data_IF_140110172441
#
_entry.id   IF_140110172441
#
_cell.length_a   1.000
_cell.length_b   1.000
_cell.length_c   1.000
_cell.angle_alpha   90.00
_cell.angle_beta   90.00
_cell.angle_gamma   90.00
#
_symmetry.space_group_name_H-M   'P 1'
#
loop_
_entity.id
_entity.type
_entity.pdbx_description
1 polymer ?
#
# COMPACT_ATOMS: atom_id res chain seq x y z
N UNK A 1 -9.56 -32.55 35.54
CA UNK A 1 -9.99 -31.66 35.62
C UNK A 1 -11.54 -31.15 35.60
N UNK A 2 -12.22 -30.67 36.75
CA UNK A 2 -14.16 -30.62 37.10
C UNK A 2 -14.54 -30.10 36.19
N UNK A 3 -15.60 -31.14 35.47
CA UNK A 3 -16.82 -30.53 34.88
C UNK A 3 -17.15 -29.02 34.40
N UNK A 4 -17.33 -28.56 35.59
CA UNK A 4 -17.90 -27.60 36.23
C UNK A 4 -16.27 -26.08 35.79
N UNK A 5 -15.18 -26.43 35.95
CA UNK A 5 -13.55 -25.73 35.70
C UNK A 5 -13.85 -25.92 33.79
N UNK A 6 -14.09 -27.19 33.47
CA UNK A 6 -14.00 -27.29 31.81
C UNK A 6 -14.76 -26.09 31.38
N UNK A 7 -16.37 -26.35 31.85
CA UNK A 7 -17.30 -25.63 31.34
C UNK A 7 -16.97 -24.24 31.58
N UNK A 8 -16.90 -23.38 32.18
CA UNK A 8 -16.32 -22.30 32.65
C UNK A 8 -15.25 -21.76 31.81
N UNK A 9 -13.89 -22.08 31.57
CA UNK A 9 -13.16 -22.23 30.53
C UNK A 9 -13.23 -22.05 29.26
N UNK A 10 -14.28 -23.59 28.76
CA UNK A 10 -15.32 -23.05 27.32
C UNK A 10 -15.72 -21.96 27.33
N UNK A 11 -16.36 -21.32 28.00
CA UNK A 11 -17.65 -20.18 27.88
C UNK A 11 -16.40 -18.87 27.85
N UNK A 12 -15.34 -18.57 28.21
CA UNK A 12 -14.78 -17.67 28.47
C UNK A 12 -13.88 -18.03 26.96
N UNK A 13 -13.49 -19.25 26.70
CA UNK A 13 -13.29 -18.85 25.29
C UNK A 13 -14.05 -18.15 24.18
N UNK A 14 -15.03 -18.67 24.38
CA UNK A 14 -15.96 -18.73 23.63
C UNK A 14 -16.57 -17.30 23.77
N UNK A 15 -16.45 -16.50 24.65
CA UNK A 15 -16.99 -15.03 24.95
C UNK A 15 -16.05 -14.39 24.35
N UNK A 16 -14.67 -14.90 24.55
CA UNK A 16 -13.30 -13.92 23.98
C UNK A 16 -13.35 -13.98 22.40
N UNK A 17 -13.98 -15.24 21.74
CA UNK A 17 -13.87 -15.51 20.39
C UNK A 17 -14.76 -14.58 19.62
N UNK A 18 -15.85 -14.82 20.34
CA UNK A 18 -17.31 -14.33 19.84
C UNK A 18 -16.94 -12.50 19.76
N UNK A 19 -16.70 -12.16 21.08
CA UNK A 19 -16.06 -10.33 21.03
C UNK A 19 -15.13 -9.91 20.09
N UNK A 20 -13.85 -10.76 20.06
CA UNK A 20 -13.00 -10.17 18.97
C UNK A 20 -13.38 -10.55 17.80
N UNK A 21 -14.40 -11.05 17.24
CA UNK A 21 -14.43 -11.47 15.84
C UNK A 21 -15.81 -10.07 16.03
N UNK A 22 -16.60 -9.67 16.88
CA UNK A 22 -17.73 -8.88 16.75
C UNK A 22 -16.84 -7.19 16.58
N UNK A 23 -15.64 -7.40 17.18
CA UNK A 23 -15.33 -6.17 17.29
C UNK A 23 -13.84 -5.62 15.93
N UNK A 24 -13.47 -6.85 15.25
CA UNK A 24 -12.97 -6.78 13.95
C UNK A 24 -14.26 -6.35 13.00
N UNK A 25 -15.55 -7.60 13.50
CA UNK A 25 -16.79 -6.50 12.22
C UNK A 25 -16.80 -5.48 12.42
N UNK A 26 -16.99 -4.69 13.68
CA UNK A 26 -17.68 -3.58 13.93
C UNK A 26 -16.90 -1.80 14.03
N UNK A 27 -15.55 -2.39 14.18
CA UNK A 27 -14.18 -1.33 14.01
C UNK A 27 -12.85 -1.78 13.27
N UNK A 28 -13.49 -2.53 12.52
CA UNK A 28 -12.88 -2.66 11.29
C UNK A 28 -13.36 -1.96 10.21
N UNK A 29 -12.64 -0.67 10.08
CA UNK A 29 -12.71 0.50 9.14
C UNK A 29 -13.59 -0.61 7.53
N UNK A 30 -14.87 -0.08 7.17
CA UNK A 30 -15.13 -0.51 6.11
C UNK A 30 -14.32 -0.40 4.89
N UNK A 31 -13.69 -1.81 3.98
CA UNK A 31 -12.72 -1.59 2.84
C UNK A 31 -13.73 -1.64 2.12
N UNK A 32 -13.71 0.32 1.93
CA UNK A 32 -13.84 1.09 1.48
C UNK A 32 -13.76 1.04 -0.54
N UNK A 33 -13.27 -0.12 -1.03
CA UNK A 33 -12.80 -0.29 -2.36
C UNK A 33 -11.92 0.26 -2.85
N UNK A 34 -11.53 1.30 -2.35
CA UNK A 34 -10.79 2.82 -2.97
C UNK A 34 -9.51 2.50 -3.11
N UNK A 35 -9.51 2.51 -4.76
CA UNK A 35 -8.24 2.60 -5.07
C UNK A 35 -7.67 3.51 -5.32
N UNK A 36 -6.33 3.64 -4.97
CA UNK A 36 -5.46 4.85 -4.47
C UNK A 36 -4.65 4.71 -5.41
N UNK A 37 -4.55 5.89 -5.97
CA UNK A 37 -3.42 6.44 -7.51
C UNK A 37 -2.73 7.48 -7.55
N UNK A 38 -1.44 7.56 -7.51
CA UNK A 38 -1.04 8.56 -7.87
C UNK A 38 -0.61 9.02 -9.75
N UNK A 39 -0.43 10.33 -9.70
CA UNK A 39 -0.84 10.95 -11.47
C UNK A 39 0.75 11.96 -10.98
N UNK A 40 1.42 11.82 -12.10
CA UNK A 40 2.92 12.30 -12.14
C UNK A 40 2.84 12.62 -13.56
N UNK A 41 3.36 13.95 -14.54
CA UNK A 41 4.46 14.50 -15.54
C UNK A 41 4.77 15.27 -15.55
N UNK A 42 5.55 15.49 -17.12
CA UNK A 42 5.92 16.57 -17.28
C UNK A 42 7.27 16.97 -16.39
N UNK A 43 8.36 15.66 -16.37
CA UNK A 43 9.35 15.00 -15.56
C UNK A 43 10.76 15.76 -16.04
N UNK A 44 10.25 15.58 -18.14
CA UNK A 44 11.80 16.21 -18.18
C UNK A 44 12.75 15.69 -18.53
N UNK A 45 13.09 14.28 -17.44
CA UNK A 45 14.24 13.85 -16.94
C UNK A 45 14.71 14.00 -15.86
N UNK A 46 14.00 14.61 -14.98
CA UNK A 46 14.64 15.36 -13.96
C UNK A 46 14.78 14.13 -12.62
N UNK A 47 15.70 13.71 -12.89
CA UNK A 47 15.85 12.74 -12.07
C UNK A 47 15.87 12.41 -10.18
N UNK A 48 15.93 13.78 -9.55
CA UNK A 48 15.80 14.45 -8.64
C UNK A 48 13.88 14.76 -7.93
N UNK A 49 13.12 14.71 -9.10
CA UNK A 49 11.43 14.70 -8.80
C UNK A 49 11.01 13.45 -9.13
N UNK A 50 11.80 12.74 -10.36
CA UNK A 50 11.75 11.17 -10.14
C UNK A 50 11.75 10.50 -9.06
N UNK A 51 12.74 10.47 -8.35
CA UNK A 51 13.63 10.15 -7.22
C UNK A 51 12.27 10.27 -6.03
N UNK A 52 12.31 11.66 -6.13
CA UNK A 52 11.18 11.95 -4.36
C UNK A 52 9.60 10.85 -5.01
N UNK A 53 9.29 10.77 -6.07
CA UNK A 53 7.97 10.22 -6.37
C UNK A 53 8.10 9.01 -6.27
N UNK A 54 9.43 8.24 -6.67
CA UNK A 54 9.69 6.53 -6.30
C UNK A 54 9.75 6.84 -4.56
N UNK A 55 10.36 7.30 -4.12
CA UNK A 55 10.51 7.25 -2.49
C UNK A 55 8.92 7.35 -2.12
N UNK A 56 8.21 8.45 -2.59
CA UNK A 56 6.53 8.72 -2.03
C UNK A 56 5.64 7.24 -2.13
N UNK A 57 5.61 6.66 -3.66
CA UNK A 57 5.08 5.87 -3.91
C UNK A 57 5.66 4.40 -2.63
N UNK A 58 6.85 4.29 -2.75
CA UNK A 58 7.51 2.97 -1.83
C UNK A 58 7.06 3.30 -0.44
N UNK A 59 6.44 4.69 -0.04
CA UNK A 59 6.29 4.60 1.45
C UNK A 59 5.01 4.68 1.29
N UNK A 60 4.14 5.26 0.45
CA UNK A 60 2.48 4.82 0.47
C UNK A 60 1.71 4.22 0.16
N UNK A 61 2.50 3.19 -0.95
CA UNK A 61 2.52 2.42 -1.45
C UNK A 61 0.69 2.12 -2.30
N UNK A 62 0.59 2.89 -3.46
CA UNK A 62 -0.60 3.20 -4.14
C UNK A 62 -1.17 1.74 -4.77
N UNK A 63 -2.23 1.60 -5.21
CA UNK A 63 -2.60 0.21 -5.97
C UNK A 63 -1.64 1.09 -7.61
N UNK A 64 -1.76 1.87 -8.04
CA UNK A 64 -1.30 2.18 -9.42
C UNK A 64 -0.54 3.66 -9.51
N UNK A 65 1.06 4.24 -10.39
CA UNK A 65 1.36 5.33 -10.49
C UNK A 65 0.93 5.06 -11.91
N UNK A 66 0.84 6.39 -12.24
CA UNK A 66 0.45 7.10 -13.70
C UNK A 66 1.92 8.17 -14.00
N UNK A 67 2.59 7.62 -14.86
CA UNK A 67 3.38 9.12 -15.52
C UNK A 67 2.28 9.29 -16.76
N UNK A 68 2.48 10.93 -16.94
CA UNK A 68 1.43 11.62 -17.96
C UNK A 68 2.18 12.28 -18.69
N UNK A 69 3.26 11.37 -19.74
CA UNK A 69 4.19 12.08 -20.75
C UNK A 69 5.10 13.11 -20.38
N UNK A 70 6.05 13.37 -21.40
CA UNK A 70 7.17 13.98 -21.28
C UNK A 70 7.48 13.91 -20.25
N UNK A 71 8.23 11.98 -20.18
CA UNK A 71 9.18 11.40 -19.38
C UNK A 71 10.95 12.18 -19.72
N UNK A 72 11.09 12.21 -20.43
CA UNK A 72 12.14 12.57 -21.07
C UNK A 72 12.23 13.82 -21.99
N UNK A 73 13.49 14.87 -21.66
CA UNK A 73 13.32 15.98 -22.61
C UNK A 73 13.70 16.19 -24.09
N UNK A 74 14.39 14.86 -24.85
CA UNK A 74 14.24 14.33 -26.37
C UNK A 74 14.15 13.61 -26.66
N UNK A 75 13.16 12.65 -25.64
CA UNK A 75 13.22 11.34 -26.20
C UNK A 75 13.82 10.52 -26.65
N UNK A 76 15.13 10.69 -26.20
CA UNK A 76 16.77 9.66 -26.34
C UNK A 76 16.55 8.36 -25.53
N UNK A 77 17.05 6.95 -26.10
CA UNK A 77 17.37 5.56 -25.14
C UNK A 77 17.77 5.86 -24.07
N UNK A 78 18.90 6.43 -23.88
CA UNK A 78 20.09 7.29 -22.72
C UNK A 78 19.32 7.89 -22.07
N UNK A 79 18.11 8.67 -22.40
CA UNK A 79 17.32 9.42 -21.40
C UNK A 79 16.62 8.36 -20.72
N UNK A 80 15.71 7.42 -21.55
CA UNK A 80 14.52 6.89 -20.80
C UNK A 80 15.56 5.63 -19.89
N UNK A 81 17.01 5.04 -20.37
CA UNK A 81 17.89 4.09 -19.26
C UNK A 81 17.85 4.82 -17.68
N UNK A 82 18.00 6.58 -18.21
CA UNK A 82 18.94 6.78 -16.83
C UNK A 82 17.51 7.17 -15.78
N UNK A 83 16.26 7.22 -16.66
CA UNK A 83 15.04 7.38 -15.39
C UNK A 83 14.54 5.90 -15.26
N UNK A 84 14.48 5.02 -16.00
CA UNK A 84 14.65 3.90 -15.77
C UNK A 84 15.47 3.31 -14.01
N UNK A 85 16.75 3.56 -14.10
CA UNK A 85 17.44 3.31 -13.20
C UNK A 85 16.79 3.63 -11.97
N UNK A 86 16.49 4.81 -12.03
CA UNK A 86 16.05 5.37 -10.51
C UNK A 86 14.65 4.46 -10.17
N UNK A 87 13.92 4.27 -11.49
CA UNK A 87 12.33 3.23 -10.90
C UNK A 87 12.67 1.89 -10.40
N UNK A 88 13.96 1.14 -10.92
CA UNK A 88 13.92 -0.36 -10.25
C UNK A 88 14.81 0.04 -8.79
N UNK A 89 13.98 -0.43 -8.14
CA UNK A 89 14.10 -0.44 -6.53
C UNK A 89 15.20 -1.24 -6.52
N UNK A 90 16.30 -1.13 -5.75
CA UNK A 90 17.21 -2.31 -5.21
C UNK A 90 16.58 -3.01 -4.47
#
# INVERSE_FOLDING_TARGET
MDRRKLALVISVITILAVSSTAAIYFFSPPDNGSINFYVFGDSQGYQGGVEQIVTAANLHRPDFLFHCGDLTPFGQENQYQSVKAVWTCQ
#
